data_IF_629317951016
#
_entry.id   IF_629317951016
#
_cell.length_a   1.000
_cell.length_b   1.000
_cell.length_c   1.000
_cell.angle_alpha   90.00
_cell.angle_beta   90.00
_cell.angle_gamma   90.00
#
_symmetry.space_group_name_H-M   'P 1'
#
loop_
_entity.id
_entity.type
_entity.pdbx_description
1 polymer ?
#
# COMPACT_ATOMS: atom_id res chain seq x y z
N UNK A 1 0.91 13.44 -58.69
CA UNK A 1 0.98 14.19 -57.02
C UNK A 1 0.49 13.28 -56.00
N UNK A 2 -0.04 12.41 -56.00
CA UNK A 2 -0.82 11.71 -54.84
C UNK A 2 0.67 11.04 -53.80
N UNK A 3 0.65 12.31 -53.06
CA UNK A 3 1.30 12.17 -51.99
C UNK A 3 1.01 11.39 -50.81
N UNK A 4 1.76 10.29 -49.96
CA UNK A 4 1.19 8.88 -49.24
C UNK A 4 0.46 9.63 -47.70
N UNK A 5 -0.24 9.89 -47.74
CA UNK A 5 -1.03 10.49 -46.24
C UNK A 5 -0.48 8.96 -45.54
N UNK A 6 0.44 9.15 -44.70
CA UNK A 6 0.77 8.86 -43.47
C UNK A 6 0.48 7.33 -43.11
N UNK A 7 0.56 6.51 -42.74
CA UNK A 7 -0.29 5.40 -41.87
C UNK A 7 -0.48 5.89 -40.34
N UNK A 8 -0.84 6.48 -39.88
CA UNK A 8 -1.00 6.70 -38.16
C UNK A 8 -0.61 5.45 -37.98
N UNK A 9 0.33 5.22 -37.53
CA UNK A 9 0.60 3.91 -36.66
C UNK A 9 -0.62 4.08 -35.40
N UNK A 10 -1.39 2.82 -35.45
CA UNK A 10 -2.25 2.91 -34.29
C UNK A 10 -1.19 2.65 -33.51
N UNK A 11 -0.81 3.51 -32.70
CA UNK A 11 -0.36 3.03 -31.57
C UNK A 11 -0.30 1.82 -30.90
N UNK A 12 0.18 0.62 -30.89
CA UNK A 12 -0.30 -0.61 -30.38
C UNK A 12 -0.43 -0.24 -28.42
N UNK A 13 -1.12 -0.72 -27.87
CA UNK A 13 -1.31 -0.10 -26.78
C UNK A 13 -0.04 -1.13 -26.19
N UNK A 14 1.39 -0.15 -25.75
CA UNK A 14 2.52 -0.30 -25.01
C UNK A 14 1.91 -1.40 -24.38
N UNK A 15 2.46 -2.95 -24.27
CA UNK A 15 1.94 -3.97 -23.72
C UNK A 15 2.86 -3.82 -22.61
N UNK A 16 2.79 -2.86 -20.90
CA UNK A 16 3.12 -2.62 -20.09
C UNK A 16 4.73 -3.48 -20.01
N UNK A 17 5.72 -2.93 -19.50
CA UNK A 17 6.98 -3.94 -18.94
C UNK A 17 6.66 -4.90 -18.10
N UNK A 18 7.86 -6.27 -18.65
CA UNK A 18 7.19 -7.20 -17.34
C UNK A 18 7.41 -6.94 -15.71
N UNK A 19 8.32 -5.84 -15.37
CA UNK A 19 8.69 -5.42 -13.79
C UNK A 19 7.15 -4.45 -13.48
N UNK A 20 6.98 -3.84 -14.45
CA UNK A 20 5.09 -2.83 -14.08
C UNK A 20 4.66 -3.91 -13.89
N UNK A 21 4.18 -5.17 -14.88
CA UNK A 21 3.25 -5.74 -13.73
C UNK A 21 3.30 -6.72 -12.71
N UNK A 22 4.76 -6.94 -12.35
CA UNK A 22 5.33 -7.68 -10.82
C UNK A 22 4.74 -6.36 -9.72
N UNK A 23 4.98 -4.83 -10.33
CA UNK A 23 5.02 -4.25 -9.59
C UNK A 23 3.76 -3.60 -8.98
N UNK A 24 2.96 -3.94 -9.86
CA UNK A 24 1.29 -3.60 -10.20
C UNK A 24 0.84 -4.45 -8.91
N UNK A 25 1.23 -5.49 -9.30
CA UNK A 25 0.47 -6.66 -8.70
C UNK A 25 1.13 -6.89 -7.39
N UNK A 26 1.92 -6.46 -6.91
CA UNK A 26 2.75 -6.30 -5.44
C UNK A 26 2.05 -5.10 -4.73
N UNK A 27 2.07 -4.13 -5.28
CA UNK A 27 1.10 -2.70 -4.98
C UNK A 27 -0.29 -3.32 -4.45
N UNK A 28 -0.82 -3.77 -5.54
CA UNK A 28 -2.45 -4.25 -5.02
C UNK A 28 -2.66 -5.39 -3.82
N UNK A 29 -1.93 -6.12 -4.23
CA UNK A 29 -1.11 -7.05 -2.37
C UNK A 29 -1.09 -6.20 -1.20
N UNK A 30 -0.35 -5.23 -1.39
CA UNK A 30 0.27 -4.47 -0.62
C UNK A 30 -1.51 -3.76 -0.07
N UNK A 31 -2.15 -2.67 -1.05
CA UNK A 31 -3.11 -2.53 -0.78
C UNK A 31 -4.29 -3.32 0.29
N UNK A 32 -4.43 -4.15 -0.21
CA UNK A 32 -5.61 -5.23 0.08
C UNK A 32 -5.03 -5.80 1.44
N UNK A 33 -3.50 -5.79 1.97
CA UNK A 33 -3.29 -6.33 3.09
C UNK A 33 -3.53 -4.91 4.19
N UNK A 34 -3.07 -3.58 3.49
CA UNK A 34 -3.48 -2.50 4.32
C UNK A 34 -4.77 -2.65 4.41
N UNK A 35 -5.68 -2.27 3.50
CA UNK A 35 -7.32 -2.16 3.80
C UNK A 35 -7.94 -3.25 5.21
N UNK A 36 -7.00 -4.52 5.04
CA UNK A 36 -7.25 -5.64 6.06
C UNK A 36 -6.72 -5.25 7.91
N UNK A 37 -5.49 -4.60 6.90
CA UNK A 37 -4.92 -4.44 8.71
C UNK A 37 -5.28 -3.22 9.19
N UNK A 38 -6.33 -2.15 7.70
CA UNK A 38 -6.94 -1.00 8.76
C UNK A 38 -8.69 -1.11 9.82
N UNK A 39 -8.83 -2.37 9.17
CA UNK A 39 -10.05 -3.11 9.61
C UNK A 39 -9.41 -4.12 11.38
N UNK A 40 -8.56 -4.48 11.20
CA UNK A 40 -7.81 -5.00 12.54
C UNK A 40 -7.65 -3.67 13.43
N UNK A 41 -6.76 -2.74 12.99
CA UNK A 41 -6.70 -1.33 13.85
C UNK A 41 -8.27 -1.04 14.46
N UNK A 42 -8.78 -1.04 13.45
CA UNK A 42 -10.57 -0.46 14.12
C UNK A 42 -10.91 -1.77 15.28
N UNK A 43 -10.64 -3.13 14.82
CA UNK A 43 -11.28 -3.55 15.58
C UNK A 43 -10.54 -3.83 16.97
N UNK A 44 -9.22 -3.51 16.54
CA UNK A 44 -8.31 -3.23 18.23
C UNK A 44 -8.94 -1.90 19.15
N UNK A 45 -9.23 -0.95 18.53
CA UNK A 45 -9.78 -0.04 19.26
C UNK A 45 -11.21 -0.04 19.50
N UNK A 46 -12.20 -0.29 19.01
CA UNK A 46 -13.33 -0.93 19.77
C UNK A 46 -13.57 -2.17 20.90
N UNK A 47 -12.59 -2.92 20.51
CA UNK A 47 -12.29 -3.88 21.94
C UNK A 47 -11.50 -3.64 22.95
N UNK A 48 -11.26 -2.14 22.85
CA UNK A 48 -9.94 -1.66 23.65
C UNK A 48 -8.87 -2.37 23.94
N UNK A 49 -8.40 -2.82 22.83
CA UNK A 49 -6.78 -3.87 22.47
C UNK A 49 -5.85 -2.95 22.43
N UNK A 50 -5.79 -1.61 21.94
CA UNK A 50 -4.79 -0.72 21.87
C UNK A 50 -3.80 -0.18 23.30
N UNK A 51 -4.36 -0.90 24.41
CA UNK A 51 -3.40 -0.54 25.58
C UNK A 51 -2.80 -2.26 26.06
N UNK A 52 -3.25 -2.90 25.42
CA UNK A 52 -3.00 -4.44 25.97
C UNK A 52 -1.38 -4.64 25.93
N UNK A 53 -0.65 -4.40 24.92
CA UNK A 53 0.76 -4.30 25.17
C UNK A 53 1.38 -2.93 25.63
N UNK A 54 1.85 -2.81 27.01
CA UNK A 54 2.40 -1.79 27.77
C UNK A 54 3.48 -0.73 26.82
N UNK A 55 4.58 -1.37 26.20
CA UNK A 55 5.68 -1.11 25.86
C UNK A 55 5.65 -1.25 24.15
N UNK A 56 6.68 -0.32 23.36
CA UNK A 56 6.70 -0.52 22.25
C UNK A 56 8.16 -0.19 21.57
N UNK A 57 9.15 -0.63 20.75
CA UNK A 57 8.13 -1.71 19.74
C UNK A 57 8.02 -3.00 20.29
N UNK A 58 8.71 -3.83 21.36
CA UNK A 58 8.12 -5.28 21.83
C UNK A 58 6.85 -5.01 22.95
N UNK A 59 6.22 -6.30 23.24
CA UNK A 59 4.78 -6.26 24.08
C UNK A 59 5.62 -7.27 25.31
N UNK A 60 5.67 -6.51 26.05
CA UNK A 60 5.77 -7.01 27.33
C UNK A 60 7.39 -7.42 26.95
N UNK A 61 8.48 -6.62 26.66
CA UNK A 61 9.64 -6.86 26.72
C UNK A 61 9.71 -8.00 25.84
N UNK A 62 8.96 -8.91 24.92
CA UNK A 62 8.99 -10.36 24.16
C UNK A 62 8.67 -9.87 22.58
N UNK A 63 9.22 -10.73 21.87
CA UNK A 63 8.28 -10.25 20.38
C UNK A 63 7.25 -11.51 20.45
N UNK A 64 7.09 -12.22 21.04
CA UNK A 64 5.91 -12.79 20.89
C UNK A 64 5.25 -13.43 22.53
N UNK A 65 4.74 -12.78 23.09
CA UNK A 65 4.25 -12.65 24.67
C UNK A 65 3.37 -14.14 24.36
N UNK A 66 3.48 -15.49 24.26
CA UNK A 66 2.76 -16.64 24.94
C UNK A 66 2.01 -16.53 26.03
N UNK A 67 2.86 -15.83 27.39
CA UNK A 67 2.34 -16.54 28.43
C UNK A 67 0.96 -15.30 29.16
N UNK A 68 0.90 -14.36 28.23
CA UNK A 68 0.03 -13.36 28.78
C UNK A 68 -1.33 -13.26 27.79
N UNK A 69 -0.85 -13.99 26.19
CA UNK A 69 -1.40 -14.23 25.15
C UNK A 69 -3.80 -14.07 25.35
N UNK A 70 -3.94 -13.02 25.62
CA UNK A 70 -5.34 -12.89 25.52
C UNK A 70 -5.66 -12.39 24.31
N UNK A 71 -7.10 -12.50 23.79
CA UNK A 71 -7.87 -11.81 22.57
C UNK A 71 -7.14 -10.36 22.11
N UNK A 72 -7.36 -9.75 23.29
CA UNK A 72 -6.59 -8.25 22.93
C UNK A 72 -5.31 -7.75 23.02
N UNK A 73 -4.58 -9.12 23.80
CA UNK A 73 -3.09 -8.82 23.40
C UNK A 73 -2.56 -9.29 22.24
N UNK A 74 -3.81 -10.41 21.63
CA UNK A 74 -3.39 -10.80 20.38
C UNK A 74 -3.61 -10.08 19.52
N UNK A 75 -4.87 -9.58 19.06
CA UNK A 75 -5.13 -8.34 18.08
C UNK A 75 -4.17 -7.51 18.40
N UNK A 76 -3.59 -6.59 19.49
CA UNK A 76 -2.29 -5.78 19.17
C UNK A 76 -1.38 -5.82 18.93
N UNK A 77 -0.81 -7.27 19.40
CA UNK A 77 0.10 -7.84 18.26
C UNK A 77 0.48 -8.33 16.99
N UNK A 78 -0.75 -8.98 16.50
CA UNK A 78 -1.24 -8.86 15.46
C UNK A 78 -1.08 -7.95 14.49
N UNK A 79 -1.75 -6.97 15.37
CA UNK A 79 -1.73 -5.77 14.14
C UNK A 79 -0.13 -4.83 13.96
N UNK A 80 0.68 -4.99 15.13
CA UNK A 80 1.92 -4.51 15.42
C UNK A 80 2.82 -5.42 14.36
N UNK A 81 2.71 -6.95 13.77
CA UNK A 81 2.97 -7.74 12.93
C UNK A 81 2.75 -7.89 11.82
N UNK A 82 1.57 -7.39 11.60
CA UNK A 82 1.01 -6.94 10.14
C UNK A 82 1.57 -5.37 9.46
N UNK A 83 1.55 -4.84 10.64
CA UNK A 83 2.42 -3.29 9.94
C UNK A 83 3.27 -3.24 9.73
N UNK A 84 4.66 -4.37 10.61
CA UNK A 84 6.12 -4.57 10.17
C UNK A 84 6.12 -5.52 8.86
N UNK A 85 5.19 -6.26 8.42
CA UNK A 85 5.14 -6.80 7.18
C UNK A 85 4.63 -5.51 6.09
N UNK A 86 3.82 -5.13 6.30
CA UNK A 86 3.69 -3.70 5.10
C UNK A 86 4.63 -3.12 5.11
N UNK A 87 5.64 -2.46 5.96
CA UNK A 87 6.79 -1.72 6.11
C UNK A 87 7.64 -2.39 5.21
N UNK A 88 8.10 -3.46 5.45
CA UNK A 88 8.75 -4.40 4.68
C UNK A 88 8.67 -4.30 3.40
N UNK A 89 7.32 -4.84 3.13
CA UNK A 89 6.40 -4.94 2.04
C UNK A 89 6.67 -2.95 0.82
N UNK A 90 6.51 -2.22 1.97
CA UNK A 90 6.69 -0.74 1.26
C UNK A 90 8.33 -0.58 0.84
N UNK A 91 9.20 -0.98 1.88
CA UNK A 91 11.04 -1.26 1.60
C UNK A 91 11.17 -1.61 0.40
N UNK A 92 10.15 -3.15 0.08
CA UNK A 92 11.14 -3.64 -1.27
C UNK A 92 10.43 -3.61 -2.35
N UNK A 93 9.01 -2.70 -2.28
CA UNK A 93 8.56 -2.12 -3.45
C UNK A 93 9.36 -0.55 -4.16
N UNK A 94 9.83 0.01 -2.60
CA UNK A 94 10.83 1.32 -3.19
C UNK A 94 11.70 0.89 -3.94
N UNK A 95 12.53 0.01 -3.41
CA UNK A 95 13.88 -0.69 -3.82
C UNK A 95 13.86 -1.15 -5.61
N UNK A 96 12.58 -1.51 -5.42
CA UNK A 96 12.44 -2.49 -6.52
C UNK A 96 12.31 -1.46 -8.04
N UNK A 97 11.16 -0.43 -7.13
CA UNK A 97 10.93 0.90 -8.18
C UNK A 97 12.31 1.58 -8.59
N UNK A 98 12.78 1.32 -7.79
CA UNK A 98 14.76 2.38 -7.92
C UNK A 98 15.23 1.14 -8.39
N UNK A 99 15.83 0.13 -8.57
CA UNK A 99 16.05 -1.08 -9.54
C UNK A 99 15.93 -0.78 -11.10
N UNK A 100 14.54 -0.64 -10.94
CA UNK A 100 13.96 -0.69 -12.61
C UNK A 100 13.39 0.41 -12.90
N UNK A 101 13.86 1.75 -12.68
CA UNK A 101 13.09 3.03 -12.83
C UNK A 101 13.61 3.30 -14.25
N UNK A 102 14.11 2.77 -14.97
CA UNK A 102 14.39 2.76 -16.23
C UNK A 102 13.52 2.08 -17.13
N UNK A 103 12.96 1.25 -16.94
CA UNK A 103 11.55 0.31 -17.43
C UNK A 103 10.30 1.17 -17.29
N UNK A 104 10.66 1.78 -16.15
CA UNK A 104 9.45 2.24 -15.17
C UNK A 104 9.46 3.92 -15.52
N UNK A 105 7.86 4.25 -15.74
CA UNK A 105 7.23 5.99 -15.16
C UNK A 105 8.02 6.49 -14.37
N UNK A 106 8.66 7.95 -15.04
CA UNK A 106 9.80 8.83 -14.10
C UNK A 106 9.05 8.77 -12.63
N UNK A 107 7.80 8.97 -12.48
CA UNK A 107 7.38 9.54 -11.42
C UNK A 107 6.90 8.31 -10.39
N UNK A 108 6.91 6.91 -10.88
CA UNK A 108 6.82 6.09 -9.81
C UNK A 108 7.60 5.79 -8.59
N UNK A 109 9.08 5.29 -8.50
CA UNK A 109 9.71 5.94 -7.68
C UNK A 109 9.47 6.85 -6.70
N UNK A 110 9.30 8.13 -6.97
CA UNK A 110 9.00 9.12 -6.49
C UNK A 110 8.32 8.71 -5.65
N UNK A 111 6.90 8.27 -6.06
CA UNK A 111 5.33 7.68 -5.43
C UNK A 111 5.43 6.80 -4.40
N UNK A 112 6.34 5.47 -4.57
CA UNK A 112 7.03 4.81 -3.90
C UNK A 112 7.80 5.19 -2.80
N UNK A 113 8.75 5.69 -2.83
CA UNK A 113 9.18 6.67 -1.75
C UNK A 113 8.53 7.61 -0.79
N UNK A 114 7.83 8.70 -1.12
CA UNK A 114 6.52 9.11 -0.78
C UNK A 114 5.77 8.38 0.33
N UNK A 115 5.37 6.96 -0.48
CA UNK A 115 4.60 5.98 0.38
C UNK A 115 5.68 5.27 1.45
N UNK A 116 6.78 4.90 0.84
CA UNK A 116 7.68 4.76 2.18
C UNK A 116 7.80 5.74 3.53
N UNK A 117 7.58 7.11 2.90
CA UNK A 117 7.87 7.87 4.15
C UNK A 117 6.81 8.70 4.98
N UNK A 118 5.07 8.00 4.57
CA UNK A 118 4.23 7.40 5.10
C UNK A 118 3.94 6.46 6.40
N UNK A 119 4.33 5.60 5.86
CA UNK A 119 4.51 4.31 6.61
C UNK A 119 5.31 4.21 7.41
N UNK A 120 6.85 4.87 7.36
CA UNK A 120 7.52 5.16 8.79
C UNK A 120 6.76 6.19 9.54
N UNK A 121 6.27 6.81 9.12
CA UNK A 121 5.90 8.21 10.00
C UNK A 121 4.40 7.66 10.48
N UNK A 122 3.21 6.53 9.87
CA UNK A 122 2.61 5.73 10.62
C UNK A 122 3.32 5.12 11.74
N UNK A 123 4.19 4.35 11.62
CA UNK A 123 4.75 3.38 12.88
C UNK A 123 5.14 4.36 14.06
N UNK A 124 5.62 5.72 13.72
CA UNK A 124 6.16 6.59 15.19
C UNK A 124 4.55 7.12 15.37
N UNK A 125 3.42 7.19 14.61
CA UNK A 125 2.18 7.57 15.13
C UNK A 125 1.49 6.43 15.85
N UNK A 126 2.12 5.32 15.59
CA UNK A 126 1.48 3.87 16.01
C UNK A 126 2.08 3.95 17.33
N UNK A 127 3.43 4.20 17.44
CA UNK A 127 4.57 3.86 18.69
C UNK A 127 3.97 5.35 19.79
N UNK A 128 3.53 6.44 19.25
CA UNK A 128 2.61 7.59 19.60
C UNK A 128 1.35 7.41 20.56
N UNK A 129 0.70 6.49 20.18
CA UNK A 129 -1.03 6.08 20.18
C UNK A 129 -0.48 5.39 21.54
N UNK A 130 0.19 4.59 21.92
CA UNK A 130 0.65 3.48 23.27
C UNK A 130 1.39 4.12 24.11
N UNK A 131 2.33 5.47 23.47
CA UNK A 131 3.03 6.10 25.37
C UNK A 131 2.48 7.41 25.37
N UNK A 132 1.29 7.57 24.71
CA UNK A 132 0.21 8.72 24.91
C UNK A 132 -0.91 8.44 25.02
N UNK A 133 -1.49 6.95 25.92
CA UNK A 133 -2.37 6.92 26.22
C UNK A 133 -3.60 6.78 25.44
N UNK A 134 -3.32 6.63 24.13
CA UNK A 134 -4.77 6.75 22.77
C UNK A 134 -5.38 8.49 22.83
N UNK A 135 -4.46 9.06 23.08
CA UNK A 135 -4.77 10.29 22.94
C UNK A 135 -5.50 11.09 21.94
N UNK A 136 -7.03 11.40 21.55
CA UNK A 136 -7.74 11.37 20.37
C UNK A 136 -6.96 12.36 18.84
N UNK A 137 -6.02 13.04 19.51
CA UNK A 137 -5.35 13.75 18.29
C UNK A 137 -4.46 12.80 17.74
N UNK A 138 -3.63 11.90 18.11
CA UNK A 138 -2.64 11.13 17.26
C UNK A 138 -3.26 9.90 16.77
N UNK A 139 -4.63 9.38 17.82
CA UNK A 139 -5.29 8.31 17.08
C UNK A 139 -6.09 8.63 16.10
N UNK A 140 -6.25 9.63 15.79
CA UNK A 140 -7.19 10.15 14.26
C UNK A 140 -6.18 10.97 13.17
N UNK A 141 -4.90 11.44 13.79
CA UNK A 141 -3.61 11.42 12.62
C UNK A 141 -2.98 10.24 12.47
N UNK A 142 -3.36 9.06 12.95
CA UNK A 142 -2.70 7.51 12.46
C UNK A 142 -3.58 7.48 11.57
N UNK A 143 -5.03 7.01 11.85
CA UNK A 143 -6.05 7.01 10.72
C UNK A 143 -6.15 7.71 9.64
N UNK A 144 -5.53 8.56 9.71
CA UNK A 144 -6.05 9.79 9.11
C UNK A 144 -4.77 9.88 7.66
N UNK A 145 -3.24 9.64 8.41
CA UNK A 145 -2.49 9.02 7.54
C UNK A 145 -2.14 7.61 7.15
N UNK A 146 -2.91 7.20 8.00
CA UNK A 146 -3.17 5.52 7.08
C UNK A 146 -3.75 5.51 5.93
N UNK A 147 -5.01 6.27 5.50
CA UNK A 147 -5.55 6.59 4.76
C UNK A 147 -4.72 7.12 3.68
N UNK A 148 -4.13 8.33 3.69
CA UNK A 148 -3.32 8.82 2.71
C UNK A 148 -2.50 7.79 2.00
N UNK A 149 -1.77 6.99 2.79
CA UNK A 149 -1.28 6.22 2.73
C UNK A 149 -1.88 4.91 1.54
N UNK A 150 -3.10 4.43 1.88
CA UNK A 150 -4.01 3.40 0.90
C UNK A 150 -4.34 3.99 0.30
N UNK A 151 -4.93 5.86 -0.23
CA UNK A 151 -5.08 6.07 -1.06
C UNK A 151 -3.96 6.13 -2.26
N UNK A 152 -2.64 6.32 -1.49
CA UNK A 152 -1.53 6.64 -2.23
C UNK A 152 -1.08 5.09 -3.24
N UNK A 153 -1.51 4.34 -2.54
CA UNK A 153 -1.23 2.37 -3.09
C UNK A 153 -2.29 2.55 -3.90
N UNK A 154 -3.49 2.79 -3.85
CA UNK A 154 -4.51 3.00 -5.06
C UNK A 154 -4.20 3.76 -6.37
N UNK A 155 -4.14 5.18 -5.88
CA UNK A 155 -3.64 6.04 -6.77
C UNK A 155 -2.52 5.09 -7.65
N UNK A 156 -1.22 4.67 -7.45
CA UNK A 156 -0.32 4.25 -7.61
C UNK A 156 -1.08 2.45 -9.02
N UNK A 157 -1.74 1.95 -8.04
CA UNK A 157 -2.44 0.71 -8.57
C UNK A 157 -3.15 0.84 -9.87
N UNK A 158 -3.50 1.57 -9.72
CA UNK A 158 -4.95 2.19 -10.85
C UNK A 158 -3.94 2.93 -12.12
N UNK A 159 -3.55 4.08 -11.74
CA UNK A 159 -2.74 4.70 -12.42
C UNK A 159 -1.37 3.40 -13.81
N UNK A 160 -1.25 2.68 -13.20
CA UNK A 160 0.03 1.16 -13.85
C UNK A 160 -1.39 0.46 -14.07
N UNK A 161 -2.42 -0.18 -14.41
CA UNK A 161 -3.63 -0.87 -14.82
C UNK A 161 -3.24 0.03 -15.98
N UNK A 162 -3.18 -0.69 -17.07
CA UNK A 162 -3.39 -0.59 -18.85
C UNK A 162 -4.62 -0.16 -18.89
N UNK A 163 -5.17 0.91 -19.77
CA UNK A 163 -6.38 1.02 -20.34
C UNK A 163 -6.95 0.09 -21.03
N UNK A 164 -7.58 -0.89 -20.84
CA UNK A 164 -7.90 -1.82 -21.99
C UNK A 164 -9.89 -1.11 -22.18
N UNK A 165 -9.68 -0.09 -23.38
CA UNK A 165 -10.36 0.47 -23.60
C UNK A 165 -11.45 -0.44 -24.31
N UNK A 166 -12.70 -0.57 -23.90
CA UNK A 166 -13.76 -1.70 -24.35
C UNK A 166 -13.72 -1.45 -26.04
N UNK A 167 -12.68 -2.32 -26.56
CA UNK A 167 -12.77 -1.92 -28.42
C UNK A 167 -14.37 -2.95 -28.76
N UNK A 168 -15.29 -2.24 -28.33
CA UNK A 168 -16.41 -2.39 -29.24
C UNK A 168 -16.68 -1.96 -30.07
N UNK A 169 -15.37 -2.16 -31.33
CA UNK A 169 -15.70 -2.26 -32.60
C UNK A 169 -15.75 -3.46 -33.06
N UNK A 170 -17.42 -3.94 -32.84
CA UNK A 170 -18.05 -4.94 -33.66
C UNK A 170 -17.38 -4.65 -34.75
N UNK A 171 -17.06 -5.69 -35.99
CA UNK A 171 -16.74 -5.88 -37.21
C UNK A 171 -18.26 -4.97 -37.99
N UNK A 172 -18.40 -4.40 -38.37
CA UNK A 172 -19.31 -3.83 -39.28
C UNK A 172 -18.77 -4.37 -40.43
N UNK A 173 -19.11 -5.67 -41.01
CA UNK A 173 -19.37 -6.60 -42.08
C UNK A 173 -20.12 -6.14 -43.42
N UNK A 174 -20.42 -4.57 -43.39
CA UNK A 174 -20.87 -4.34 -44.05
C UNK A 174 -20.73 -2.72 -44.61
N UNK A 175 -19.24 -3.29 -45.57
CA UNK A 175 -18.84 -2.65 -47.00
C UNK A 175 -18.20 -3.51 -47.30
#
# INVERSE_FOLDING_TARGET
>A
MAESVLPRQIAIPEKGSQPQKWIRRLVWKIAIATLLLMAVGSATRVMNAGLACPDWPLCYGKLIPTQQMNLQVFLEWFHRLDATLIGLSAIALTGLSWWYHRDLPKWLPWACTFALGLIIFQGILGGLTVTQLLRFDIVTAHLGTALIFFITLIVIGTTLTPYQGTATVGKLSWI
#
